data_IF_741840255326
#
_entry.id   IF_741840255326
#
_cell.length_a   1.000
_cell.length_b   1.000
_cell.length_c   1.000
_cell.angle_alpha   90.00
_cell.angle_beta   90.00
_cell.angle_gamma   90.00
#
_symmetry.space_group_name_H-M   'P 1'
#
loop_
_entity.id
_entity.type
_entity.pdbx_description
1 polymer ?
#
# COMPACT_ATOMS: atom_id res chain seq x y z
N UNK A 1 34.87 -23.88 59.83
CA UNK A 1 32.95 -24.04 59.65
C UNK A 1 32.26 -22.64 59.32
N UNK A 2 32.31 -21.41 59.80
CA UNK A 2 32.15 -20.17 59.71
C UNK A 2 32.39 -19.72 57.71
N UNK A 3 33.60 -20.12 57.59
CA UNK A 3 34.04 -19.74 55.68
C UNK A 3 33.28 -20.20 55.02
N UNK A 4 32.80 -21.33 55.60
CA UNK A 4 32.37 -22.60 54.01
C UNK A 4 30.58 -22.04 54.14
N UNK A 5 30.22 -21.77 54.94
CA UNK A 5 28.73 -21.29 55.11
C UNK A 5 28.65 -19.97 53.94
N UNK A 6 29.39 -19.34 54.63
CA UNK A 6 30.10 -17.93 53.72
C UNK A 6 30.19 -18.60 52.15
N UNK A 7 30.71 -19.50 51.67
CA UNK A 7 31.08 -19.86 50.45
C UNK A 7 29.86 -20.39 49.74
N UNK A 8 29.14 -20.78 50.51
CA UNK A 8 27.94 -21.68 49.73
C UNK A 8 26.87 -20.51 49.62
N UNK A 9 26.61 -19.67 50.70
CA UNK A 9 25.65 -18.47 50.18
C UNK A 9 26.11 -17.71 48.60
N UNK A 10 27.66 -17.40 48.70
CA UNK A 10 27.67 -16.67 47.87
C UNK A 10 28.01 -17.65 45.81
N UNK A 11 27.62 -19.10 46.43
CA UNK A 11 27.83 -19.35 45.21
C UNK A 11 26.20 -19.84 44.69
N UNK A 12 25.65 -19.74 45.82
CA UNK A 12 23.97 -19.69 45.91
C UNK A 12 23.47 -18.46 45.24
N UNK A 13 23.90 -17.25 45.79
CA UNK A 13 23.94 -16.03 45.05
C UNK A 13 23.83 -16.00 43.56
N UNK A 14 25.45 -16.60 43.03
CA UNK A 14 25.57 -16.24 41.61
C UNK A 14 25.04 -17.38 40.53
N UNK A 15 24.78 -18.93 41.40
CA UNK A 15 23.71 -19.35 40.12
C UNK A 15 22.09 -18.69 40.10
N UNK A 16 21.89 -18.10 41.33
CA UNK A 16 21.13 -17.22 41.03
C UNK A 16 20.28 -16.34 40.02
N UNK A 17 21.63 -15.45 39.87
CA UNK A 17 21.65 -14.24 38.89
C UNK A 17 22.17 -14.67 37.95
N UNK A 18 23.06 -16.38 37.41
CA UNK A 18 23.77 -16.47 36.30
C UNK A 18 22.06 -17.08 35.92
N UNK A 19 20.93 -17.94 36.49
CA UNK A 19 20.28 -18.73 36.05
C UNK A 19 18.87 -17.38 35.68
N UNK A 20 19.08 -16.47 36.22
CA UNK A 20 18.20 -14.58 36.24
C UNK A 20 18.28 -14.60 34.45
N UNK A 21 19.87 -14.09 34.58
CA UNK A 21 20.58 -13.59 33.20
C UNK A 21 20.08 -14.60 32.03
N UNK A 22 20.48 -16.25 32.28
CA UNK A 22 20.33 -16.93 31.17
C UNK A 22 18.46 -16.89 30.29
N UNK A 23 17.44 -17.04 31.93
CA UNK A 23 16.16 -16.45 31.63
C UNK A 23 15.37 -15.14 30.47
N UNK A 24 16.47 -13.82 31.45
CA UNK A 24 16.64 -12.80 30.69
C UNK A 24 16.99 -12.37 29.21
N UNK A 25 18.17 -13.79 28.66
CA UNK A 25 18.94 -13.13 27.43
C UNK A 25 17.84 -14.04 26.16
N UNK A 26 17.24 -15.49 27.47
CA UNK A 26 16.46 -15.97 26.41
C UNK A 26 14.79 -15.52 25.99
N UNK A 27 14.51 -14.06 26.70
CA UNK A 27 13.44 -13.97 26.83
C UNK A 27 13.75 -12.34 25.61
N UNK A 28 14.70 -11.68 26.11
CA UNK A 28 15.28 -10.46 25.27
C UNK A 28 15.39 -11.26 23.43
N UNK A 29 15.97 -12.67 23.57
CA UNK A 29 16.27 -13.26 21.75
C UNK A 29 14.68 -13.37 21.65
N UNK A 30 13.73 -13.99 22.28
CA UNK A 30 11.95 -14.27 22.12
C UNK A 30 11.56 -13.05 21.44
N UNK A 31 11.99 -11.78 21.93
CA UNK A 31 11.22 -10.31 21.79
C UNK A 31 12.02 -9.87 20.76
N UNK A 32 12.74 -9.70 20.36
CA UNK A 32 13.87 -9.66 19.47
C UNK A 32 13.30 -10.51 17.75
N UNK A 33 13.20 -12.07 18.58
CA UNK A 33 12.31 -12.94 17.11
C UNK A 33 11.25 -12.35 16.32
N UNK A 34 10.46 -11.86 17.71
CA UNK A 34 9.09 -11.36 17.62
C UNK A 34 8.76 -10.41 16.92
N UNK A 35 9.45 -9.25 17.10
CA UNK A 35 10.08 -7.99 16.31
C UNK A 35 9.82 -8.38 15.15
N UNK A 36 11.17 -8.75 14.58
CA UNK A 36 11.54 -9.06 13.27
C UNK A 36 10.57 -9.86 12.59
N UNK A 37 10.05 -10.94 13.41
CA UNK A 37 8.99 -11.82 12.62
C UNK A 37 7.91 -10.84 12.21
N UNK A 38 7.22 -10.13 13.57
CA UNK A 38 6.16 -9.49 12.83
C UNK A 38 6.64 -8.07 11.54
N UNK A 39 7.79 -7.66 11.53
CA UNK A 39 7.94 -6.20 10.64
C UNK A 39 8.32 -7.06 9.48
N UNK A 40 8.66 -8.29 9.37
CA UNK A 40 8.96 -9.50 7.67
C UNK A 40 7.13 -9.66 7.29
N UNK A 41 6.17 -10.11 8.16
CA UNK A 41 5.20 -10.80 8.24
C UNK A 41 4.11 -9.10 7.81
N UNK A 42 5.00 -7.72 7.98
CA UNK A 42 3.78 -6.83 7.43
C UNK A 42 4.59 -6.23 6.16
N UNK A 43 5.60 -6.07 5.94
CA UNK A 43 6.05 -6.01 5.10
C UNK A 43 6.29 -6.80 3.86
N UNK A 44 5.96 -8.13 3.97
CA UNK A 44 4.94 -9.41 3.05
C UNK A 44 3.85 -9.16 2.47
N UNK A 45 2.71 -8.90 4.00
CA UNK A 45 1.50 -8.48 3.46
C UNK A 45 0.94 -7.23 2.43
N UNK A 46 2.33 -6.59 2.54
CA UNK A 46 2.29 -5.39 1.72
C UNK A 46 2.00 -5.08 0.21
N UNK A 47 3.47 -6.21 -0.07
CA UNK A 47 3.78 -6.75 -1.09
C UNK A 47 2.36 -7.55 -1.41
N UNK A 48 1.85 -8.44 -0.80
CA UNK A 48 0.68 -9.08 -1.95
C UNK A 48 -0.53 -8.52 -1.24
N UNK A 49 -0.45 -7.36 -0.81
CA UNK A 49 -2.06 -6.57 -1.26
C UNK A 49 -1.98 -5.67 -2.46
N UNK A 50 -0.92 -5.49 -2.52
CA UNK A 50 -0.71 -4.44 -3.86
C UNK A 50 -0.54 -5.09 -5.33
N UNK A 51 -0.67 -6.57 -5.16
CA UNK A 51 0.09 -7.91 -5.97
C UNK A 51 -1.55 -8.23 -6.03
N UNK A 52 -2.12 -8.13 -5.08
CA UNK A 52 -3.54 -8.49 -5.46
C UNK A 52 -4.77 -7.41 -6.33
N UNK A 53 -3.77 -6.35 -6.06
CA UNK A 53 -4.39 -4.98 -6.66
C UNK A 53 -4.21 -4.68 -8.04
N UNK A 54 -2.84 -4.92 -8.37
CA UNK A 54 -2.66 -5.05 -9.84
C UNK A 54 -3.29 -6.59 -10.42
N UNK A 55 -3.69 -7.61 -9.97
CA UNK A 55 -4.71 -8.60 -10.59
C UNK A 55 -5.85 -8.38 -10.27
N UNK A 56 -6.35 -7.95 -9.47
CA UNK A 56 -7.91 -7.00 -9.62
C UNK A 56 -8.07 -6.08 -10.97
N UNK A 57 -7.25 -5.02 -10.91
CA UNK A 57 -7.13 -4.01 -11.93
C UNK A 57 -6.97 -4.46 -13.42
N UNK A 58 -5.94 -5.44 -13.43
CA UNK A 58 -5.84 -5.81 -14.94
C UNK A 58 -7.10 -6.81 -15.30
N UNK A 59 -7.50 -7.55 -14.54
CA UNK A 59 -8.69 -8.58 -15.02
C UNK A 59 -9.75 -7.13 -14.91
N UNK A 60 -10.07 -6.55 -13.99
CA UNK A 60 -11.04 -5.48 -14.77
C UNK A 60 -10.67 -4.42 -16.25
N UNK A 61 -9.66 -4.19 -16.23
CA UNK A 61 -9.12 -3.45 -17.55
C UNK A 61 -9.15 -4.82 -18.87
N UNK A 62 -8.69 -5.89 -18.73
CA UNK A 62 -9.22 -7.01 -19.34
C UNK A 62 -10.94 -7.16 -19.91
N UNK A 63 -11.43 -7.18 -18.52
CA UNK A 63 -12.94 -7.13 -19.44
C UNK A 63 -13.76 -6.14 -19.71
N UNK A 64 -12.97 -4.32 -19.32
CA UNK A 64 -13.67 -3.51 -20.21
C UNK A 64 -13.13 -3.36 -21.65
N UNK A 65 -11.74 -3.98 -21.94
CA UNK A 65 -10.90 -4.22 -22.90
C UNK A 65 -12.11 -5.42 -24.07
N UNK A 66 -12.28 -6.67 -23.57
CA UNK A 66 -13.10 -7.41 -24.24
C UNK A 66 -14.34 -6.57 -24.71
N UNK A 67 -14.93 -6.32 -23.83
CA UNK A 67 -16.42 -5.41 -24.08
C UNK A 67 -16.86 -4.35 -24.51
N UNK A 68 -15.36 -3.64 -24.76
CA UNK A 68 -15.48 -1.96 -25.00
C UNK A 68 -15.47 -1.06 -23.98
N UNK A 69 -15.97 -1.68 -23.05
CA UNK A 69 -16.65 -0.49 -21.99
C UNK A 69 -16.31 0.51 -20.88
N UNK A 70 -15.15 0.63 -20.97
CA UNK A 70 -14.47 1.64 -20.25
C UNK A 70 -14.76 3.41 -20.49
N UNK A 71 -15.35 3.26 -19.43
CA UNK A 71 -15.64 5.03 -19.50
C UNK A 71 -14.35 5.85 -18.34
N UNK A 72 -14.19 6.82 -19.05
CA UNK A 72 -13.76 8.07 -17.89
C UNK A 72 -14.93 8.68 -17.33
N UNK A 73 -14.82 9.27 -16.26
CA UNK A 73 -15.74 10.50 -15.41
C UNK A 73 -14.92 11.57 -15.13
N UNK A 74 -15.21 12.60 -15.08
CA UNK A 74 -14.44 13.54 -14.07
C UNK A 74 -15.31 14.80 -13.14
N UNK A 75 -16.72 14.07 -13.50
CA UNK A 75 -17.73 14.21 -12.33
C UNK A 75 -18.57 15.00 -13.54
N UNK A 76 -18.07 15.60 -14.09
CA UNK A 76 -19.22 16.58 -15.88
C UNK A 76 -19.44 15.84 -16.48
N UNK A 77 -18.33 14.98 -16.92
CA UNK A 77 -18.53 14.32 -18.28
C UNK A 77 -18.05 12.90 -18.37
N UNK A 78 -18.85 12.07 -18.80
CA UNK A 78 -18.04 10.74 -19.33
C UNK A 78 -17.94 10.64 -20.12
N UNK A 79 -16.21 10.13 -20.73
CA UNK A 79 -16.04 9.65 -22.42
C UNK A 79 -15.63 8.24 -22.25
N UNK A 80 -15.95 7.64 -22.83
CA UNK A 80 -15.93 6.54 -23.55
C UNK A 80 -14.03 6.11 -24.12
N UNK A 81 -13.58 5.41 -23.32
CA UNK A 81 -11.92 5.29 -23.61
C UNK A 81 -11.56 4.10 -25.09
N UNK A 82 -10.98 5.11 -26.22
CA UNK A 82 -10.62 4.06 -26.90
C UNK A 82 -10.00 2.97 -26.49
N UNK A 83 -10.35 1.62 -27.17
CA UNK A 83 -9.60 0.15 -26.76
C UNK A 83 -8.40 -0.03 -26.76
N UNK A 84 -7.31 0.99 -27.75
CA UNK A 84 -6.35 0.78 -27.55
C UNK A 84 -5.48 1.28 -26.61
N UNK A 85 -6.14 2.53 -25.70
CA UNK A 85 -6.00 3.29 -24.59
C UNK A 85 -6.20 2.87 -23.10
N UNK A 86 -7.14 1.78 -22.98
CA UNK A 86 -7.92 0.93 -21.93
C UNK A 86 -6.29 0.46 -21.19
N UNK A 87 -5.64 -0.34 -21.53
CA UNK A 87 -4.23 -0.78 -20.89
C UNK A 87 -3.77 0.17 -20.10
N UNK A 88 -3.48 1.20 -20.53
CA UNK A 88 -2.66 2.27 -20.50
C UNK A 88 -2.71 2.67 -18.39
N UNK A 89 -3.83 3.20 -18.41
CA UNK A 89 -3.88 3.40 -16.77
C UNK A 89 -3.05 2.46 -15.69
N UNK A 90 -3.42 0.83 -16.31
CA UNK A 90 -2.89 -0.15 -15.28
C UNK A 90 -1.41 -0.21 -15.79
N UNK A 91 -1.15 0.07 -17.07
CA UNK A 91 0.86 -0.10 -17.58
C UNK A 91 1.15 0.99 -16.57
N UNK A 92 0.95 2.34 -16.78
CA UNK A 92 1.61 3.25 -15.52
C UNK A 92 1.27 3.10 -14.20
N UNK A 93 0.62 2.25 -13.88
CA UNK A 93 0.11 2.06 -12.19
C UNK A 93 1.77 1.05 -12.13
N UNK A 94 1.30 -0.04 -12.87
CA UNK A 94 2.42 -0.72 -12.52
C UNK A 94 3.84 -0.72 -12.50
N UNK A 95 3.98 0.26 -13.58
CA UNK A 95 5.70 1.09 -13.84
C UNK A 95 5.65 1.62 -12.60
N UNK A 96 4.65 2.25 -12.28
CA UNK A 96 5.44 3.58 -11.18
C UNK A 96 5.46 2.54 -9.60
N UNK A 97 4.94 1.47 -9.73
CA UNK A 97 5.07 0.69 -7.81
C UNK A 97 4.21 0.94 -7.47
N UNK A 98 4.69 0.32 -6.37
CA UNK A 98 3.96 0.66 -4.97
C UNK A 98 4.23 2.13 -3.94
N UNK A 99 2.82 3.30 -4.21
CA UNK A 99 2.99 3.96 -3.14
C UNK A 99 2.79 3.40 -1.63
N UNK A 100 2.30 4.47 -1.04
CA UNK A 100 2.18 4.57 0.67
C UNK A 100 0.22 3.77 0.74
N UNK A 101 -0.18 2.82 0.96
CA UNK A 101 -1.20 2.10 1.23
C UNK A 101 -1.70 2.76 2.12
N UNK A 102 -3.32 3.62 2.23
CA UNK A 102 -3.77 4.35 2.28
C UNK A 102 -5.54 3.22 3.23
N UNK A 103 -6.30 3.75 4.10
CA UNK A 103 -7.44 2.78 4.76
C UNK A 103 -8.42 2.87 3.99
N UNK A 104 -8.74 3.53 2.81
CA UNK A 104 -10.18 3.73 1.78
C UNK A 104 -10.10 5.26 0.95
N UNK A 105 -11.42 5.52 0.77
CA UNK A 105 -11.43 6.58 -0.34
C UNK A 105 -11.31 7.86 0.50
N UNK A 106 -11.14 9.17 -0.66
CA UNK A 106 -10.76 10.20 0.27
C UNK A 106 -12.49 10.64 0.54
N UNK A 107 -12.95 11.84 1.46
CA UNK A 107 -14.14 12.30 1.51
C UNK A 107 -14.33 13.38 0.24
N UNK A 108 -13.41 13.64 -0.50
CA UNK A 108 -13.57 14.50 -1.21
C UNK A 108 -14.05 14.10 -2.48
N UNK A 109 -14.59 14.70 -3.80
CA UNK A 109 -15.22 14.08 -4.95
C UNK A 109 -13.97 13.97 -5.77
N UNK A 110 -13.54 12.73 -6.75
CA UNK A 110 -12.53 12.29 -7.43
C UNK A 110 -12.62 13.38 -8.52
N UNK A 111 -11.29 13.54 -8.86
CA UNK A 111 -10.85 14.39 -9.92
C UNK A 111 -10.90 13.91 -11.66
N UNK A 112 -10.84 11.95 -11.02
CA UNK A 112 -10.86 11.26 -12.25
C UNK A 112 -11.52 10.21 -11.63
N UNK A 113 -12.50 9.21 -12.75
CA UNK A 113 -12.83 8.30 -12.37
C UNK A 113 -12.86 7.04 -13.64
N UNK A 114 -12.44 6.18 -13.28
CA UNK A 114 -12.63 5.00 -14.84
C UNK A 114 -13.56 3.95 -14.01
N UNK A 115 -14.70 3.21 -14.94
CA UNK A 115 -15.32 2.90 -14.74
C UNK A 115 -15.12 1.77 -15.90
N UNK A 116 -15.22 0.34 -15.26
CA UNK A 116 -14.49 -0.66 -16.20
C UNK A 116 -15.70 -1.33 -16.76
N UNK A 117 -17.09 -1.31 -16.05
CA UNK A 117 -18.29 -1.44 -16.71
C UNK A 117 -18.30 -2.85 -16.56
N UNK A 118 -18.06 -4.05 -15.53
CA UNK A 118 -17.84 -4.86 -14.61
C UNK A 118 -18.95 -4.63 -13.37
N UNK A 119 -18.90 -3.38 -13.05
CA UNK A 119 -18.94 -2.99 -12.05
C UNK A 119 -18.04 -2.30 -10.72
N UNK A 120 -16.86 -2.28 -11.53
CA UNK A 120 -15.51 -2.03 -10.49
C UNK A 120 -15.04 -0.48 -10.79
N UNK A 121 -14.42 0.18 -9.82
CA UNK A 121 -13.98 1.91 -10.43
C UNK A 121 -12.96 1.98 -9.97
N UNK A 122 -11.74 2.62 -10.28
CA UNK A 122 -10.56 3.45 -10.31
C UNK A 122 -10.90 5.10 -9.84
N UNK A 123 -10.96 5.29 -8.33
CA UNK A 123 -11.20 6.82 -8.60
C UNK A 123 -9.71 7.43 -8.22
N UNK A 124 -9.26 8.65 -8.29
CA UNK A 124 -8.01 9.04 -8.87
C UNK A 124 -8.46 10.54 -8.02
N UNK A 125 -7.17 11.39 -7.47
CA UNK A 125 -7.36 12.60 -6.98
C UNK A 125 -5.90 13.21 -6.98
N UNK A 126 -5.77 14.42 -7.86
CA UNK A 126 -4.81 15.02 -7.92
C UNK A 126 -4.47 15.65 -6.31
N UNK A 127 -3.64 15.58 -5.40
CA UNK A 127 -3.06 16.17 -4.40
C UNK A 127 -2.02 17.00 -4.83
N UNK A 128 -1.90 18.21 -4.48
CA UNK A 128 -1.11 19.73 -4.66
C UNK A 128 -0.74 19.77 -3.26
N UNK A 129 0.37 19.52 -2.07
CA UNK A 129 0.99 20.32 -1.38
C UNK A 129 2.15 20.77 -1.41
N UNK A 130 2.22 21.89 -0.48
CA UNK A 130 3.48 22.51 -0.18
C UNK A 130 3.89 22.42 0.87
N UNK A 131 5.30 22.23 1.00
CA UNK A 131 6.27 21.89 1.86
C UNK A 131 6.78 23.54 2.90
N UNK A 132 6.97 23.12 4.33
CA UNK A 132 7.16 24.45 4.80
C UNK A 132 8.25 25.31 4.34
N UNK A 133 8.75 24.94 3.08
CA UNK A 133 10.14 25.65 2.44
C UNK A 133 9.34 26.65 1.17
N UNK A 134 7.99 26.33 1.01
CA UNK A 134 7.62 26.54 0.09
C UNK A 134 7.34 25.75 -1.55
N UNK A 135 8.06 24.16 -1.82
CA UNK A 135 8.21 23.59 -2.59
C UNK A 135 6.66 22.80 -3.13
N UNK A 136 6.40 22.60 -4.22
CA UNK A 136 5.20 22.02 -4.67
C UNK A 136 5.24 20.46 -4.42
N UNK A 137 4.69 19.59 -4.01
CA UNK A 137 5.21 18.37 -4.04
C UNK A 137 3.59 17.59 -5.05
N UNK A 138 3.22 17.27 -5.89
CA UNK A 138 2.62 16.43 -6.34
C UNK A 138 2.68 15.41 -6.28
N UNK A 139 1.68 14.66 -6.15
CA UNK A 139 0.98 13.28 -5.30
C UNK A 139 -0.07 12.75 -6.38
N UNK A 140 -0.39 12.13 -6.12
CA UNK A 140 -1.93 10.87 -7.11
C UNK A 140 -2.33 10.08 -5.80
N UNK A 141 -3.68 10.24 -5.35
CA UNK A 141 -4.27 9.39 -4.53
C UNK A 141 -5.08 8.30 -5.40
N UNK A 142 -5.15 7.36 -5.34
CA UNK A 142 -5.71 6.45 -6.37
C UNK A 142 -6.53 5.61 -5.46
N UNK A 143 -7.98 5.03 -5.28
CA UNK A 143 -8.77 4.29 -4.48
C UNK A 143 -9.79 3.30 -5.93
N UNK A 144 -9.72 1.82 -5.68
CA UNK A 144 -9.77 0.88 -6.79
C UNK A 144 -11.00 0.37 -5.41
N UNK A 145 -12.27 0.16 -6.33
CA UNK A 145 -13.10 -0.82 -5.93
C UNK A 145 -13.33 -1.97 -6.72
N UNK A 146 -13.48 -2.79 -6.32
CA UNK A 146 -13.63 -4.52 -7.21
C UNK A 146 -15.49 -4.73 -6.75
N UNK A 147 -15.86 -6.05 -7.90
CA UNK A 147 -17.05 -6.27 -7.34
C UNK A 147 -17.39 -7.36 -6.53
N UNK A 148 -16.11 -8.13 -5.91
CA UNK A 148 -16.09 -8.81 -4.80
C UNK A 148 -15.78 -8.68 -3.45
N UNK A 149 -15.76 -7.13 -3.27
CA UNK A 149 -15.23 -6.38 -1.75
C UNK A 149 -13.84 -6.34 -1.75
N UNK A 150 -12.97 -6.43 -2.47
CA UNK A 150 -11.57 -5.77 -2.84
C UNK A 150 -11.48 -4.13 -2.79
N UNK A 151 -11.35 -3.92 -2.18
CA UNK A 151 -10.86 -2.08 -1.90
C UNK A 151 -9.39 -2.07 -2.19
N UNK A 152 -8.63 -1.23 -2.54
CA UNK A 152 -7.15 -0.67 -2.63
C UNK A 152 -7.05 0.40 -2.55
N UNK A 153 -6.57 1.67 -1.07
CA UNK A 153 -6.51 2.91 -1.43
C UNK A 153 -4.85 3.15 -1.50
N UNK A 154 -4.09 3.72 -2.12
CA UNK A 154 -2.53 3.90 -1.93
C UNK A 154 -2.77 5.11 -2.58
N UNK A 155 -0.95 5.93 -1.69
CA UNK A 155 -0.63 7.34 -2.43
C UNK A 155 0.29 7.30 -3.16
N UNK A 156 0.93 7.70 -4.53
CA UNK A 156 1.68 7.56 -4.91
C UNK A 156 2.30 9.31 -5.18
N UNK A 157 3.68 9.59 -4.24
CA UNK A 157 4.27 10.61 -4.38
C UNK A 157 4.69 10.79 -6.13
N UNK A 158 5.25 12.11 -6.17
CA UNK A 158 5.82 12.26 -7.77
C UNK A 158 4.83 11.72 -8.70
N UNK A 159 3.63 11.60 -8.63
CA UNK A 159 2.76 10.88 -9.93
C UNK A 159 1.69 12.02 -9.96
N UNK A 160 1.20 12.08 -11.27
CA UNK A 160 -0.27 13.07 -11.11
C UNK A 160 -1.08 12.62 -12.38
N UNK A 161 -2.12 13.40 -12.10
CA UNK A 161 -3.14 12.55 -13.22
C UNK A 161 -2.76 13.52 -14.96
N UNK A 162 -2.06 14.45 -14.78
CA UNK A 162 -1.50 14.71 -15.87
C UNK A 162 -0.64 14.12 -16.88
N UNK A 163 0.33 13.01 -15.85
CA UNK A 163 0.61 11.94 -16.63
C UNK A 163 0.23 10.60 -17.22
N UNK A 164 -1.27 10.45 -16.49
CA UNK A 164 -2.12 9.60 -16.72
C UNK A 164 -2.90 10.17 -18.03
N UNK A 165 -3.17 11.49 -18.17
CA UNK A 165 -4.36 12.40 -18.90
C UNK A 165 -3.54 12.56 -20.27
N UNK A 166 -2.27 13.13 -20.41
CA UNK A 166 -1.47 13.47 -21.34
C UNK A 166 -0.95 12.92 -22.30
N UNK A 167 -0.48 11.11 -21.48
CA UNK A 167 -0.21 10.11 -22.47
C UNK A 167 -1.04 9.33 -22.99
N UNK A 168 -2.65 9.37 -22.96
CA UNK A 168 -3.65 9.26 -23.81
C UNK A 168 -4.49 10.78 -24.02
N UNK A 169 -4.43 10.88 -25.14
CA UNK A 169 -5.69 11.76 -26.16
C UNK A 169 -7.01 11.37 -25.43
N UNK A 170 -7.51 12.12 -23.85
CA UNK A 170 -8.49 11.78 -23.11
C UNK A 170 -8.99 13.57 -23.01
N UNK A 171 -8.98 13.82 -23.80
CA UNK A 171 -9.63 15.58 -23.84
C UNK A 171 -9.15 16.62 -25.02
N UNK A 172 -10.22 16.44 -25.84
CA UNK A 172 -10.47 16.99 -26.48
C UNK A 172 -11.73 17.92 -27.23
#
# INVERSE_FOLDING_TARGET
MMYDRIQRQHEAKKDWLWRNLLISAIALVIIIGAAIGGWLYYAKSYVERYESFLDHLSASTQYAYDQNCLLVSDGQQETRVLRKYMFRSYNYISVYGMGDEQSGPLSEDWDLQLIYGDGSTLSLWDIVEKDEKGNTHYKLYLYYEGTDGFTYAYLADNMTLGSIKTTGKLGS
#
